data_IF_881682731052
#
_entry.id   IF_881682731052
#
_cell.length_a   1.000
_cell.length_b   1.000
_cell.length_c   1.000
_cell.angle_alpha   90.00
_cell.angle_beta   90.00
_cell.angle_gamma   90.00
#
_symmetry.space_group_name_H-M   'P 1'
#
loop_
_entity.id
_entity.type
_entity.pdbx_description
1 polymer ?
#
# COMPACT_ATOMS: atom_id res chain seq x y z
N UNK A 1 24.05 3.24 -0.41
CA UNK A 1 22.77 3.65 -0.42
C UNK A 1 22.10 2.56 -1.64
N UNK A 2 21.50 1.88 -1.52
CA UNK A 2 20.66 1.26 -2.46
C UNK A 2 19.84 2.38 -3.91
N UNK A 3 19.81 1.76 -4.57
CA UNK A 3 18.77 2.40 -5.70
C UNK A 3 17.22 2.36 -5.01
N UNK A 4 17.02 4.13 -5.62
CA UNK A 4 15.14 3.76 -5.09
C UNK A 4 14.71 4.77 -5.99
N UNK A 5 13.21 4.10 -6.04
CA UNK A 5 12.56 4.67 -7.30
C UNK A 5 11.44 5.35 -6.81
N UNK A 6 10.75 6.28 -6.58
CA UNK A 6 9.33 7.57 -6.65
C UNK A 6 8.71 7.18 -7.73
N UNK A 7 7.50 6.45 -7.19
CA UNK A 7 5.78 6.93 -8.63
C UNK A 7 4.93 6.91 -8.11
N UNK A 8 4.15 7.91 -8.77
CA UNK A 8 3.37 8.68 -8.24
C UNK A 8 1.93 8.13 -9.39
N UNK A 9 1.47 7.26 -8.76
CA UNK A 9 -0.10 6.88 -9.54
C UNK A 9 -1.60 7.34 -8.65
N UNK A 10 -1.89 8.00 -9.93
CA UNK A 10 -3.60 8.29 -9.48
C UNK A 10 -4.20 7.22 -9.85
N UNK A 11 -5.08 7.24 -9.05
CA UNK A 11 -5.60 6.03 -9.02
C UNK A 11 -7.42 6.20 -8.23
N UNK A 12 -8.13 5.63 -8.75
CA UNK A 12 -9.24 6.07 -7.55
C UNK A 12 -10.16 4.77 -7.09
N UNK A 13 -10.17 5.12 -5.78
CA UNK A 13 -10.04 4.23 -4.99
C UNK A 13 -11.07 3.28 -5.32
N UNK A 14 -12.26 3.35 -6.32
CA UNK A 14 -13.70 2.07 -6.79
C UNK A 14 -12.69 1.20 -7.21
N UNK A 15 -11.41 1.44 -7.40
CA UNK A 15 -11.07 0.03 -8.31
C UNK A 15 -9.34 -0.21 -7.61
N UNK A 16 -10.10 -1.08 -5.76
CA UNK A 16 -8.44 -1.13 -5.42
C UNK A 16 -7.75 -1.99 -6.35
N UNK A 17 -8.07 -3.21 -6.43
CA UNK A 17 -7.46 -4.50 -7.19
C UNK A 17 -6.33 -3.62 -8.42
N UNK A 18 -6.68 -3.49 -9.02
CA UNK A 18 -5.39 -2.44 -10.23
C UNK A 18 -4.40 -1.62 -9.86
N UNK A 19 -4.35 -0.99 -8.51
CA UNK A 19 -3.34 -0.59 -7.16
C UNK A 19 -2.61 -1.59 -6.99
N UNK A 20 -3.43 -2.64 -6.30
CA UNK A 20 -2.99 -3.89 -5.75
C UNK A 20 -1.95 -4.51 -6.80
N UNK A 21 -2.40 -5.07 -7.91
CA UNK A 21 -1.69 -6.01 -9.07
C UNK A 21 -0.48 -4.98 -9.39
N UNK A 22 -0.76 -3.53 -9.80
CA UNK A 22 0.52 -3.17 -10.35
C UNK A 22 1.65 -2.75 -8.72
N UNK A 23 0.99 -3.38 -7.78
CA UNK A 23 2.09 -3.03 -6.68
C UNK A 23 2.90 -4.32 -6.29
N UNK A 24 2.12 -5.47 -6.52
CA UNK A 24 3.02 -7.07 -7.12
C UNK A 24 3.28 -7.12 -7.75
N UNK A 25 3.08 -6.55 -8.91
CA UNK A 25 4.10 -6.42 -10.45
C UNK A 25 5.45 -5.57 -9.83
N UNK A 26 5.45 -4.84 -9.51
CA UNK A 26 6.50 -3.90 -8.76
C UNK A 26 7.44 -4.83 -7.82
N UNK A 27 6.91 -5.84 -6.77
CA UNK A 27 7.43 -6.67 -6.04
C UNK A 27 8.57 -7.82 -6.86
N UNK A 28 7.20 -8.27 -7.53
CA UNK A 28 7.98 -9.33 -9.04
C UNK A 28 9.15 -8.79 -9.72
N UNK A 29 8.98 -7.48 -10.13
CA UNK A 29 10.08 -6.62 -10.71
C UNK A 29 11.52 -6.47 -9.61
N UNK A 30 11.39 -6.92 -8.52
CA UNK A 30 12.19 -6.26 -6.71
C UNK A 30 12.36 -4.85 -7.08
N UNK A 31 11.08 -4.40 -6.87
CA UNK A 31 10.76 -3.13 -6.33
C UNK A 31 10.50 -3.18 -5.52
N UNK A 32 10.63 -3.35 -3.92
CA UNK A 32 10.65 -3.24 -2.78
C UNK A 32 9.21 -2.18 -2.37
N UNK A 33 8.13 -2.09 -1.96
CA UNK A 33 7.88 -0.91 -1.31
C UNK A 33 8.13 -0.81 0.12
N UNK A 34 8.78 0.23 0.33
CA UNK A 34 8.90 0.68 1.91
C UNK A 34 7.99 1.76 2.32
N UNK A 35 7.24 2.76 1.95
CA UNK A 35 6.38 3.73 2.04
C UNK A 35 5.28 4.50 0.95
N UNK A 36 4.64 4.65 1.25
CA UNK A 36 3.17 5.11 1.19
C UNK A 36 3.25 6.53 1.69
N UNK A 37 2.89 7.74 0.49
CA UNK A 37 2.51 9.10 1.09
C UNK A 37 1.79 9.74 0.78
N UNK A 38 1.20 10.87 0.57
CA UNK A 38 0.14 11.99 -0.25
C UNK A 38 -0.97 11.42 -0.44
N UNK A 39 -1.56 10.76 0.44
CA UNK A 39 -2.82 9.90 0.44
C UNK A 39 -3.29 8.74 -0.65
N UNK A 40 -2.13 8.30 -0.40
CA UNK A 40 -1.62 7.08 -1.01
C UNK A 40 -1.81 7.19 -2.70
N UNK A 41 -1.07 8.02 -2.96
CA UNK A 41 -0.84 8.63 -4.38
C UNK A 41 0.56 8.22 -4.80
N UNK A 42 1.40 8.37 -3.66
CA UNK A 42 2.60 8.28 -4.34
C UNK A 42 3.35 7.02 -3.03
N UNK A 43 4.51 6.25 -4.30
CA UNK A 43 4.92 4.85 -3.63
C UNK A 43 6.60 5.48 -3.57
N UNK A 44 7.42 4.40 -2.67
CA UNK A 44 8.22 4.82 -2.81
C UNK A 44 9.22 3.35 -2.51
N UNK A 45 9.68 2.90 -3.28
CA UNK A 45 10.49 1.35 -3.67
C UNK A 45 12.09 1.38 -3.44
N UNK A 46 12.39 0.58 -2.77
CA UNK A 46 14.05 0.42 -2.67
C UNK A 46 14.23 -1.09 -3.73
N UNK A 47 15.49 -0.91 -4.51
CA UNK A 47 16.17 -2.16 -5.46
C UNK A 47 16.75 -3.14 -4.30
N UNK A 48 15.27 -4.16 -4.46
CA UNK A 48 15.86 -6.01 -3.28
C UNK A 48 15.50 -6.97 -4.69
N UNK A 49 15.42 -7.62 -3.90
CA UNK A 49 15.25 -9.36 -4.57
C UNK A 49 13.55 -9.36 -4.86
N UNK A 50 13.25 -9.93 -6.24
CA UNK A 50 12.03 -10.04 -6.51
C UNK A 50 11.36 -10.87 -5.77
N UNK A 51 10.63 -10.43 -5.34
CA UNK A 51 9.30 -11.11 -4.03
C UNK A 51 8.11 -11.19 -4.49
N UNK A 52 7.22 -12.65 -4.30
CA UNK A 52 6.01 -12.92 -4.21
C UNK A 52 5.20 -12.28 -3.29
N UNK A 53 5.01 -10.75 -3.20
CA UNK A 53 3.84 -10.20 -2.18
C UNK A 53 2.52 -10.50 -3.03
N UNK A 54 1.05 -10.64 -1.99
CA UNK A 54 0.04 -10.00 -1.93
C UNK A 54 -0.29 -8.56 -1.18
N UNK A 55 -1.18 -7.39 -2.07
CA UNK A 55 -1.32 -6.50 -1.31
C UNK A 55 -3.05 -6.43 -1.44
N UNK A 56 -3.44 -5.80 -0.24
CA UNK A 56 -4.94 -5.61 -0.04
C UNK A 56 -5.12 -3.92 0.67
N UNK A 57 -6.02 -3.48 -0.07
CA UNK A 57 -6.38 -2.20 0.23
C UNK A 57 -7.64 -2.07 0.82
N UNK A 58 -7.64 -1.75 1.98
CA UNK A 58 -9.69 -1.95 3.13
C UNK A 58 -9.52 -0.63 3.18
N UNK A 59 -10.70 0.23 3.26
CA UNK A 59 -11.15 1.30 3.14
C UNK A 59 -12.32 1.16 4.40
N UNK A 60 -11.90 0.97 5.36
CA UNK A 60 -13.13 0.55 7.04
C UNK A 60 -12.73 1.88 7.74
N UNK A 61 -13.84 2.23 7.71
CA UNK A 61 -13.70 3.61 8.84
C UNK A 61 -14.42 3.02 10.41
N UNK A 62 -13.45 3.90 11.06
CA UNK A 62 -13.02 3.65 12.29
C UNK A 62 -12.91 2.80 12.82
N UNK A 63 -12.03 1.97 12.19
CA UNK A 63 -10.50 0.98 12.54
C UNK A 63 -10.08 1.24 13.86
N UNK A 64 -10.11 -0.35 14.75
CA UNK A 64 -9.04 0.08 16.20
C UNK A 64 -8.01 -0.83 16.10
N UNK A 65 -7.44 -1.08 17.25
CA UNK A 65 -5.83 -1.45 17.38
C UNK A 65 -6.53 -3.20 17.29
N UNK A 66 -7.55 -3.24 17.37
CA UNK A 66 -7.83 -5.19 17.40
C UNK A 66 -8.12 -5.23 15.73
N UNK A 67 -8.36 -4.32 14.99
CA UNK A 67 -8.83 -4.67 13.37
C UNK A 67 -7.24 -4.89 12.94
N UNK A 68 -6.14 -4.37 13.39
CA UNK A 68 -4.91 -4.52 13.16
C UNK A 68 -4.14 -5.68 13.73
N UNK A 69 -4.22 -6.24 14.73
CA UNK A 69 -3.75 -7.15 15.16
C UNK A 69 -4.53 -8.55 15.08
N UNK A 70 -5.90 -8.43 14.26
CA UNK A 70 -6.52 -9.93 13.51
C UNK A 70 -5.97 -9.71 12.13
N UNK A 71 -5.41 -8.98 11.22
CA UNK A 71 -4.38 -9.05 10.26
C UNK A 71 -3.17 -9.72 10.33
N UNK A 72 -2.18 -8.86 11.14
CA UNK A 72 -0.76 -9.35 11.77
C UNK A 72 -1.46 -11.21 11.97
N UNK A 73 -2.30 -11.56 12.63
CA UNK A 73 -2.11 -13.07 13.04
C UNK A 73 -2.77 -13.64 12.13
N UNK A 74 -3.26 -13.39 10.73
CA UNK A 74 -3.67 -14.04 9.67
C UNK A 74 -1.71 -14.14 8.74
N UNK A 75 -1.18 -13.07 9.26
CA UNK A 75 0.66 -13.12 8.27
C UNK A 75 0.27 -11.67 7.57
N UNK A 76 -0.10 -10.84 7.63
CA UNK A 76 0.16 -9.66 7.10
C UNK A 76 0.63 -8.60 7.84
N UNK A 77 1.20 -7.96 7.30
CA UNK A 77 2.15 -6.80 7.71
C UNK A 77 1.47 -5.21 7.10
N UNK A 78 1.46 -4.47 8.14
CA UNK A 78 0.32 -3.23 7.97
C UNK A 78 1.67 -2.25 7.11
N UNK A 79 1.60 -1.65 5.72
CA UNK A 79 2.00 -1.51 4.55
C UNK A 79 1.70 0.41 4.88
N UNK A 80 0.83 1.00 5.48
CA UNK A 80 0.55 1.88 5.83
C UNK A 80 -0.93 2.20 6.39
N UNK A 81 -1.41 2.87 7.39
CA UNK A 81 -2.54 3.52 8.24
C UNK A 81 -2.67 4.92 7.85
N UNK A 82 -2.34 5.44 6.85
CA UNK A 82 -2.89 7.11 6.70
C UNK A 82 -4.37 7.42 5.96
N UNK A 83 -5.36 6.85 6.62
CA UNK A 83 -6.69 7.57 6.10
C UNK A 83 -6.31 8.93 6.65
N UNK A 84 -6.80 9.89 5.20
CA UNK A 84 -7.22 11.37 5.49
C UNK A 84 -8.70 11.16 6.79
N UNK A 85 -8.32 11.96 7.40
CA UNK A 85 -9.86 12.78 8.37
C UNK A 85 -10.00 13.57 7.06
N UNK A 86 -11.11 13.47 6.14
CA UNK A 86 -11.88 14.26 5.47
C UNK A 86 -11.68 14.70 4.37
N UNK A 87 -12.16 13.82 3.10
CA UNK A 87 -12.14 14.27 2.07
C UNK A 87 -13.89 13.97 2.12
N UNK A 88 -14.36 15.08 2.18
CA UNK A 88 -15.86 15.06 2.04
C UNK A 88 -16.16 16.00 0.62
N UNK A 89 -16.96 15.02 -0.21
CA UNK A 89 -17.32 14.96 -1.49
C UNK A 89 -18.76 15.71 -1.57
N UNK A 90 -18.92 16.79 -1.98
CA UNK A 90 -20.17 17.48 -1.96
C UNK A 90 -20.93 17.10 -3.21
#
# INVERSE_FOLDING_TARGET
>A
MGETKTACHWWWGWNPEKIEDWLEEMELGGWNLFQVDFNHIRFKFEKGESRKMRYCIDYQENVDENYFELFKDYGWELADDGILPGVYLA
#
